data_IF_478273666589
#
_entry.id   IF_478273666589
#
_cell.length_a   1.000
_cell.length_b   1.000
_cell.length_c   1.000
_cell.angle_alpha   90.00
_cell.angle_beta   90.00
_cell.angle_gamma   90.00
#
_symmetry.space_group_name_H-M   'P 1'
#
loop_
_entity.id
_entity.type
_entity.pdbx_description
1 polymer ?
#
# COMPACT_ATOMS: atom_id res chain seq x y z
N UNK A 1 26.51 5.47 10.68
CA UNK A 1 25.86 5.70 9.87
C UNK A 1 24.90 4.29 8.99
N UNK A 2 26.22 3.62 8.39
CA UNK A 2 26.00 2.30 7.81
C UNK A 2 25.17 1.55 8.69
N UNK A 3 25.61 1.64 10.07
CA UNK A 3 24.91 0.73 10.63
C UNK A 3 22.56 0.55 10.85
N UNK A 4 22.77 1.97 10.66
CA UNK A 4 21.47 2.52 10.93
C UNK A 4 20.90 1.52 9.55
N UNK A 5 21.47 2.06 8.33
CA UNK A 5 20.73 1.46 6.54
C UNK A 5 20.72 -0.27 7.34
N UNK A 6 21.73 -0.39 7.60
CA UNK A 6 21.43 -2.27 7.73
C UNK A 6 20.52 -2.41 8.43
N UNK A 7 20.04 -1.58 9.86
CA UNK A 7 19.08 -2.43 10.48
C UNK A 7 17.48 -1.93 10.11
N UNK A 8 17.56 -1.20 9.58
CA UNK A 8 16.48 -1.08 8.21
C UNK A 8 15.92 -1.37 7.64
N UNK A 9 17.14 -1.82 6.78
CA UNK A 9 17.03 -3.42 6.03
C UNK A 9 16.32 -4.15 6.34
N UNK A 10 16.87 -4.38 7.15
CA UNK A 10 16.92 -5.77 7.89
C UNK A 10 14.89 -5.84 8.84
N UNK A 11 14.84 -4.88 9.05
CA UNK A 11 13.74 -4.77 9.76
C UNK A 11 12.68 -4.57 8.97
N UNK A 12 12.68 -4.27 7.20
CA UNK A 12 11.84 -4.16 6.15
C UNK A 12 11.61 -5.10 6.44
N UNK A 13 12.88 -5.80 5.42
CA UNK A 13 12.96 -7.59 5.31
C UNK A 13 11.71 -8.51 6.22
N UNK A 14 12.38 -8.28 7.74
CA UNK A 14 11.64 -9.02 8.91
C UNK A 14 10.05 -8.68 8.52
N UNK A 15 9.68 -7.72 8.44
CA UNK A 15 8.53 -6.57 8.15
C UNK A 15 7.77 -7.36 6.65
N UNK A 16 8.21 -7.98 5.66
CA UNK A 16 8.05 -8.21 4.91
C UNK A 16 8.12 -7.21 3.64
N UNK A 17 8.23 -6.05 3.85
CA UNK A 17 8.39 -4.57 2.97
C UNK A 17 9.09 -4.43 2.26
N UNK A 18 8.95 -4.30 0.80
CA UNK A 18 9.93 -4.04 -0.11
C UNK A 18 10.16 -2.28 -0.05
N UNK A 19 11.39 -2.25 -0.01
CA UNK A 19 11.70 -0.44 0.22
C UNK A 19 12.15 -0.79 -1.42
N UNK A 20 11.81 1.01 -1.81
CA UNK A 20 12.08 1.13 -3.58
C UNK A 20 13.16 1.16 -3.17
N UNK A 21 14.10 1.37 -4.18
CA UNK A 21 15.72 1.58 -4.66
C UNK A 21 16.20 3.09 -4.46
N UNK A 22 16.69 3.08 -3.90
CA UNK A 22 17.19 4.45 -3.36
C UNK A 22 16.66 5.09 -2.12
N UNK A 23 15.65 4.77 -1.96
CA UNK A 23 14.12 5.19 -0.67
C UNK A 23 15.40 5.60 0.41
N UNK A 24 15.80 4.85 0.99
CA UNK A 24 16.85 4.36 2.29
C UNK A 24 17.99 5.50 2.46
N UNK A 25 18.19 6.45 0.43
CA UNK A 25 19.32 7.29 0.63
C UNK A 25 18.87 8.33 0.48
N UNK A 26 17.73 8.67 0.85
CA UNK A 26 16.61 9.86 1.07
C UNK A 26 16.23 10.09 2.46
N UNK A 27 16.62 9.20 3.33
CA UNK A 27 16.55 9.34 5.06
C UNK A 27 17.20 10.10 5.30
N UNK A 28 17.05 10.89 5.93
CA UNK A 28 17.96 11.60 6.79
C UNK A 28 18.16 10.58 8.25
N UNK A 29 19.35 9.42 8.18
CA UNK A 29 19.76 8.69 8.97
C UNK A 29 19.83 9.18 10.58
N UNK A 30 20.39 10.42 10.71
CA UNK A 30 19.96 11.13 12.27
C UNK A 30 18.81 10.58 12.87
N UNK A 31 17.32 10.70 12.50
CA UNK A 31 16.25 10.45 13.44
C UNK A 31 16.12 8.91 13.10
N UNK A 32 16.90 7.96 12.93
CA UNK A 32 16.83 6.78 13.13
C UNK A 32 17.65 6.22 14.00
N UNK A 33 18.63 7.28 14.92
CA UNK A 33 19.26 6.84 16.22
C UNK A 33 18.59 6.94 17.37
N UNK A 34 18.77 6.50 18.25
CA UNK A 34 18.81 7.11 19.44
C UNK A 34 19.68 8.04 20.38
N UNK A 35 19.54 8.69 21.73
CA UNK A 35 20.06 9.94 21.82
C UNK A 35 21.34 9.27 22.35
N UNK A 36 21.84 7.96 22.73
CA UNK A 36 22.77 7.16 22.20
C UNK A 36 23.75 7.41 21.44
N UNK A 37 23.21 7.40 20.08
CA UNK A 37 23.87 7.72 18.88
C UNK A 37 24.09 6.19 17.79
N UNK A 38 22.86 4.72 18.76
CA UNK A 38 22.88 3.91 18.38
C UNK A 38 21.43 3.79 17.64
N UNK A 39 21.16 2.69 16.34
CA UNK A 39 19.92 2.59 15.68
C UNK A 39 19.15 2.07 16.55
N UNK A 40 17.83 3.65 16.40
CA UNK A 40 16.78 3.05 17.95
C UNK A 40 15.15 1.99 16.62
N UNK A 41 15.32 1.18 17.30
CA UNK A 41 14.08 0.36 17.04
C UNK A 41 12.91 1.09 16.59
N UNK A 42 12.28 1.82 17.54
CA UNK A 42 11.22 2.34 17.73
C UNK A 42 11.13 3.42 16.45
N UNK A 43 12.47 4.37 16.11
CA UNK A 43 12.18 5.34 15.03
C UNK A 43 12.05 4.94 13.50
N UNK A 44 13.00 3.57 13.53
CA UNK A 44 12.72 2.69 12.54
C UNK A 44 11.19 1.65 12.12
N UNK A 45 10.93 1.37 13.20
CA UNK A 45 9.37 1.29 13.30
C UNK A 45 8.27 2.55 12.67
N UNK A 46 8.88 3.69 13.51
CA UNK A 46 7.67 4.31 12.64
C UNK A 46 8.13 4.81 11.16
N UNK A 47 9.57 4.48 10.73
CA UNK A 47 9.98 4.70 9.50
C UNK A 47 9.32 3.97 8.51
N UNK A 48 8.87 2.59 8.87
CA UNK A 48 8.24 1.63 8.12
C UNK A 48 6.66 1.20 8.30
N UNK A 49 6.30 2.19 9.39
CA UNK A 49 5.02 2.55 9.53
C UNK A 49 3.96 2.42 8.08
N UNK A 50 4.58 3.30 7.56
CA UNK A 50 3.65 3.86 6.17
C UNK A 50 3.40 2.63 5.22
N UNK A 51 4.37 1.84 5.26
CA UNK A 51 4.37 0.80 4.33
C UNK A 51 3.18 -0.41 4.72
N UNK A 52 3.30 -0.59 6.23
CA UNK A 52 2.43 -1.57 6.76
C UNK A 52 1.15 -1.32 6.36
N UNK A 53 0.65 0.07 6.59
CA UNK A 53 -0.36 0.77 6.20
C UNK A 53 -0.95 0.80 4.44
N UNK A 54 -0.57 0.79 3.59
CA UNK A 54 -0.28 0.34 2.14
C UNK A 54 -1.42 -1.13 1.90
N UNK A 55 -1.00 -1.94 2.98
CA UNK A 55 -1.47 -3.05 2.85
C UNK A 55 -3.09 -3.26 2.64
N UNK A 56 -3.72 -2.18 3.56
CA UNK A 56 -5.13 -2.43 3.54
C UNK A 56 -5.52 -0.99 2.99
N UNK A 57 -6.28 -1.04 1.84
CA UNK A 57 -6.31 0.33 1.08
C UNK A 57 -7.74 1.07 1.98
N UNK A 58 -7.46 2.31 2.33
CA UNK A 58 -8.40 2.67 3.19
C UNK A 58 -9.89 3.13 2.43
N UNK A 59 -10.08 3.24 1.50
CA UNK A 59 -10.71 3.39 0.44
C UNK A 59 -11.01 2.35 -0.69
N UNK A 60 -12.24 1.94 -0.59
CA UNK A 60 -12.21 0.78 -1.52
C UNK A 60 -12.19 0.97 -3.24
N UNK A 61 -11.34 0.81 -3.58
CA UNK A 61 -10.63 1.08 -4.73
C UNK A 61 -11.39 0.61 -5.72
N UNK A 62 -12.73 -0.71 -5.64
CA UNK A 62 -13.72 -0.42 -6.92
C UNK A 62 -14.98 0.08 -6.62
N UNK A 63 -14.50 1.18 -6.11
CA UNK A 63 -16.35 1.90 -5.30
C UNK A 63 -16.92 2.53 -6.68
N UNK A 64 -17.88 2.46 -7.46
CA UNK A 64 -18.60 3.26 -8.62
C UNK A 64 -18.00 2.23 -10.08
N UNK A 65 -17.00 1.53 -9.79
CA UNK A 65 -16.52 0.77 -10.98
C UNK A 65 -17.46 -0.21 -11.81
N UNK A 66 -18.49 -0.62 -11.38
CA UNK A 66 -19.73 -1.15 -11.73
C UNK A 66 -19.42 -2.76 -11.26
N UNK A 67 -19.68 -3.48 -11.86
CA UNK A 67 -19.61 -5.22 -11.92
C UNK A 67 -18.43 -5.50 -12.86
N UNK A 68 -17.02 -5.84 -12.10
CA UNK A 68 -16.52 -5.85 -13.14
C UNK A 68 -15.77 -7.63 -13.13
N UNK A 69 -15.80 -8.30 -14.24
CA UNK A 69 -16.22 -9.70 -14.55
C UNK A 69 -16.85 -9.79 -15.96
N UNK A 70 -16.49 -11.07 -16.55
CA UNK A 70 -17.50 -11.50 -17.79
C UNK A 70 -18.47 -11.48 -17.35
N UNK A 71 -19.41 -10.97 -17.88
CA UNK A 71 -20.95 -10.98 -17.64
C UNK A 71 -21.43 -12.33 -18.59
N UNK A 72 -21.44 -14.11 -17.97
CA UNK A 72 -22.38 -14.88 -18.29
C UNK A 72 -23.67 -14.21 -17.66
N UNK A 73 -24.28 -13.63 -18.61
CA UNK A 73 -25.90 -13.64 -18.72
C UNK A 73 -26.19 -12.99 -19.72
N UNK A 74 -26.63 -13.31 -20.79
CA UNK A 74 -27.17 -11.67 -21.42
C UNK A 74 -28.20 -11.53 -20.77
N UNK A 75 -28.20 -10.31 -20.80
CA UNK A 75 -29.55 -9.36 -20.32
C UNK A 75 -30.30 -9.40 -21.41
N UNK A 76 -31.53 -9.83 -20.94
CA UNK A 76 -32.57 -9.67 -21.85
C UNK A 76 -32.66 -8.50 -22.30
N UNK A 77 -32.83 -8.34 -23.38
CA UNK A 77 -32.98 -6.70 -23.79
C UNK A 77 -34.62 -6.75 -24.34
N UNK A 78 -35.03 -6.31 -23.12
CA UNK A 78 -36.14 -5.85 -23.48
C UNK A 78 -35.99 -4.79 -24.40
N UNK A 79 -36.63 -5.20 -25.46
CA UNK A 79 -37.00 -3.74 -26.58
C UNK A 79 -37.93 -3.01 -26.32
N UNK A 80 -37.84 -1.53 -26.43
CA UNK A 80 -38.35 -0.64 -25.71
C UNK A 80 -39.15 -0.18 -26.69
N UNK A 81 -39.63 -1.24 -27.60
CA UNK A 81 -41.19 -1.27 -28.51
C UNK A 81 -42.40 -1.91 -27.91
N UNK A 82 -41.83 -2.78 -26.68
CA UNK A 82 -43.07 -3.14 -25.68
C UNK A 82 -43.85 -2.35 -24.97
N UNK A 83 -43.47 -0.86 -25.21
CA UNK A 83 -44.12 0.25 -24.21
C UNK A 83 -45.33 1.04 -25.11
N UNK A 84 -45.17 0.96 -26.11
CA UNK A 84 -46.54 1.55 -27.13
C UNK A 84 -47.41 1.03 -28.02
N UNK A 85 -47.68 -0.05 -26.76
CA UNK A 85 -49.10 -0.83 -27.24
C UNK A 85 -50.13 -0.90 -26.00
N UNK A 86 -50.51 0.54 -25.46
CA UNK A 86 -52.00 0.39 -25.22
C UNK A 86 -52.93 1.74 -24.92
#
# INVERSE_FOLDING_TARGET
>A
MRLAHAELRVEATRAGIDLPDGFVELLDLSKLLGEDGEPSADAIGLALQPFQELKKPKFIQNLGLGRQGPSYAPAAHVSLDARERH
#
